data_IF_437577053782
#
_entry.id   IF_437577053782
#
_cell.length_a   1.000
_cell.length_b   1.000
_cell.length_c   1.000
_cell.angle_alpha   90.00
_cell.angle_beta   90.00
_cell.angle_gamma   90.00
#
_symmetry.space_group_name_H-M   'P 1'
#
loop_
_entity.id
_entity.type
_entity.pdbx_description
1 polymer ?
#
# COMPACT_ATOMS: atom_id res chain seq x y z
N UNK A 1 -6.35 0.09 -26.31
CA UNK A 1 -5.13 0.76 -25.76
C UNK A 1 -4.10 -0.55 -25.72
N UNK A 2 -2.90 0.31 -25.60
CA UNK A 2 -1.52 -0.61 -25.58
C UNK A 2 -0.71 0.01 -24.12
N UNK A 3 -1.02 -0.67 -22.82
CA UNK A 3 -0.35 -0.30 -21.14
C UNK A 3 1.15 -1.02 -20.93
N UNK A 4 1.74 -0.19 -20.83
CA UNK A 4 3.03 -0.74 -20.52
C UNK A 4 3.55 -0.52 -18.85
N UNK A 5 3.24 -1.41 -17.71
CA UNK A 5 3.31 -1.20 -16.27
C UNK A 5 4.85 -1.32 -16.17
N UNK A 6 5.04 -0.70 -15.46
CA UNK A 6 7.15 -0.74 -15.00
C UNK A 6 6.86 -1.29 -13.59
N UNK A 7 7.47 -2.34 -13.13
CA UNK A 7 7.69 -2.20 -11.65
C UNK A 7 8.50 -2.88 -10.97
N UNK A 8 8.91 -3.19 -9.80
CA UNK A 8 9.58 -3.93 -9.35
C UNK A 8 9.75 -5.51 -9.13
N UNK A 9 8.71 -5.79 -8.82
CA UNK A 9 8.39 -7.41 -8.64
C UNK A 9 6.54 -7.38 -9.03
N UNK A 10 5.81 -8.53 -9.66
CA UNK A 10 4.95 -9.21 -10.17
C UNK A 10 4.19 -9.69 -9.16
N UNK A 11 4.59 -10.29 -8.19
CA UNK A 11 4.13 -11.01 -7.16
C UNK A 11 3.58 -10.85 -5.53
N UNK A 12 4.22 -9.97 -5.04
CA UNK A 12 3.78 -9.01 -4.06
C UNK A 12 3.03 -8.13 -4.14
N UNK A 13 1.99 -8.15 -3.36
CA UNK A 13 1.49 -6.56 -3.42
C UNK A 13 1.11 -6.43 -4.83
N UNK A 14 -0.07 -7.49 -5.47
CA UNK A 14 -0.47 -7.31 -6.51
C UNK A 14 -1.33 -6.02 -7.08
N UNK A 15 -1.88 -5.13 -6.10
CA UNK A 15 -2.71 -4.40 -6.29
C UNK A 15 -1.78 -3.07 -6.34
N UNK A 16 -0.56 -3.09 -5.69
CA UNK A 16 0.32 -1.89 -5.54
C UNK A 16 1.62 -2.09 -6.64
N UNK A 17 1.64 -3.12 -7.11
CA UNK A 17 2.91 -3.56 -8.44
C UNK A 17 2.22 -3.38 -9.45
N UNK A 18 0.47 -3.26 -9.58
CA UNK A 18 -0.12 -2.38 -10.94
C UNK A 18 -0.78 -4.43 -11.76
N UNK A 19 -0.20 -5.50 -11.11
CA UNK A 19 -0.31 -7.00 -11.58
C UNK A 19 -1.96 -6.85 -11.82
N UNK A 20 -2.92 -6.73 -10.71
CA UNK A 20 -4.34 -6.84 -10.83
C UNK A 20 -4.83 -5.73 -11.47
N UNK A 21 -4.42 -4.42 -11.51
CA UNK A 21 -4.99 -3.82 -12.88
C UNK A 21 -4.85 -4.95 -14.25
N UNK A 22 -3.12 -4.96 -14.22
CA UNK A 22 -2.91 -5.73 -16.11
C UNK A 22 -4.21 -6.75 -16.22
N UNK A 23 -4.04 -7.86 -15.15
CA UNK A 23 -5.89 -8.34 -15.56
C UNK A 23 -6.37 -8.35 -16.08
N UNK A 24 -6.80 -6.73 -14.98
CA UNK A 24 -8.69 -6.40 -15.56
C UNK A 24 -8.45 -5.89 -17.02
N UNK A 25 -7.18 -5.22 -17.47
CA UNK A 25 -7.16 -4.83 -19.00
C UNK A 25 -6.93 -5.34 -19.78
N UNK A 26 -6.57 -6.55 -19.48
CA UNK A 26 -6.25 -7.83 -20.70
C UNK A 26 -8.21 -8.61 -20.43
N UNK A 27 -8.89 -9.11 -19.33
CA UNK A 27 -10.11 -9.06 -19.45
C UNK A 27 -10.73 -8.57 -20.15
N UNK A 28 -10.52 -7.04 -20.45
CA UNK A 28 -11.63 -5.93 -21.05
C UNK A 28 -10.99 -6.09 -22.33
N UNK A 29 -10.09 -7.03 -23.16
CA UNK A 29 -10.11 -6.82 -24.50
C UNK A 29 -8.56 -5.32 -24.79
N UNK A 30 -8.30 -4.76 -24.07
CA UNK A 30 -6.92 -4.01 -23.71
C UNK A 30 -5.36 -4.68 -24.07
N UNK A 31 -5.05 -4.34 -24.60
CA UNK A 31 -2.98 -4.68 -24.88
C UNK A 31 -2.28 -4.48 -23.47
N UNK A 32 -1.78 -5.39 -22.80
CA UNK A 32 -1.40 -4.77 -21.53
C UNK A 32 0.06 -5.70 -21.26
N UNK A 33 1.15 -5.05 -20.83
CA UNK A 33 2.32 -5.76 -21.06
C UNK A 33 3.05 -5.25 -19.74
N UNK A 34 3.78 -5.95 -18.88
CA UNK A 34 4.84 -5.55 -17.61
C UNK A 34 6.20 -5.56 -17.69
N UNK A 35 6.73 -4.75 -17.23
CA UNK A 35 8.25 -5.01 -17.39
C UNK A 35 8.77 -4.91 -15.64
N UNK A 36 9.27 -5.94 -15.18
CA UNK A 36 9.72 -6.26 -13.90
C UNK A 36 10.82 -6.29 -13.75
N UNK A 37 11.43 -5.96 -12.64
CA UNK A 37 13.32 -6.54 -12.11
C UNK A 37 13.18 -7.75 -12.09
N UNK A 38 11.77 -8.02 -11.10
CA UNK A 38 12.14 -9.85 -10.55
C UNK A 38 10.95 -10.53 -10.79
N UNK A 39 11.00 -11.04 -11.67
CA UNK A 39 9.74 -12.15 -12.75
C UNK A 39 9.63 -13.56 -11.53
N UNK A 40 8.55 -13.69 -11.17
CA UNK A 40 7.93 -14.35 -10.48
C UNK A 40 7.45 -15.58 -11.05
N UNK A 41 6.12 -14.47 -11.65
CA UNK A 41 4.76 -15.14 -11.98
C UNK A 41 5.38 -15.85 -13.43
N UNK A 42 4.99 -16.74 -14.28
CA UNK A 42 5.46 -17.21 -15.24
C UNK A 42 3.94 -16.54 -16.31
N UNK A 43 3.54 -15.70 -16.83
CA UNK A 43 2.66 -14.86 -17.50
C UNK A 43 3.02 -14.76 -18.61
N UNK A 44 2.39 -14.60 -20.21
CA UNK A 44 3.08 -14.41 -21.27
C UNK A 44 3.55 -12.88 -21.44
N UNK A 45 2.97 -11.41 -20.70
CA UNK A 45 2.64 -10.50 -20.34
C UNK A 45 3.35 -9.66 -19.36
N UNK A 46 4.35 -10.72 -19.26
CA UNK A 46 4.91 -10.43 -17.62
C UNK A 46 6.59 -10.46 -18.34
N UNK A 47 7.57 -9.29 -18.32
CA UNK A 47 8.19 -9.18 -18.89
C UNK A 47 9.67 -9.21 -17.78
N UNK A 48 10.81 -10.12 -17.64
CA UNK A 48 12.04 -9.33 -16.96
C UNK A 48 12.73 -7.75 -17.84
N UNK A 49 12.90 -6.96 -17.06
CA UNK A 49 13.87 -5.72 -18.11
C UNK A 49 15.25 -5.86 -17.59
N UNK A 50 15.65 -5.81 -19.36
CA UNK A 50 17.37 -5.93 -19.57
C UNK A 50 17.39 -7.25 -19.70
N UNK A 51 18.37 -7.54 -20.09
CA UNK A 51 19.48 -8.85 -20.13
C UNK A 51 20.16 -9.15 -19.15
N UNK A 52 20.65 -10.19 -18.80
CA UNK A 52 21.55 -10.76 -18.04
C UNK A 52 22.86 -10.04 -17.64
N UNK A 53 23.21 -9.10 -18.51
CA UNK A 53 24.54 -8.47 -18.57
C UNK A 53 24.41 -7.06 -17.63
N UNK A 54 23.14 -6.51 -18.58
CA UNK A 54 22.20 -5.26 -17.76
C UNK A 54 21.98 -5.39 -16.25
N UNK A 55 21.28 -6.45 -15.81
CA UNK A 55 20.88 -6.93 -14.93
C UNK A 55 22.11 -6.99 -13.61
N UNK A 56 22.96 -8.07 -14.33
CA UNK A 56 24.44 -7.94 -13.49
C UNK A 56 25.30 -6.55 -13.09
N UNK A 57 25.24 -5.52 -14.05
CA UNK A 57 25.25 -4.10 -14.02
C UNK A 57 24.73 -3.37 -13.07
N UNK A 58 23.48 -3.53 -13.21
CA UNK A 58 22.56 -2.34 -12.66
C UNK A 58 22.78 -3.45 -11.11
N UNK A 59 22.69 -4.89 -10.54
CA UNK A 59 23.07 -4.90 -9.29
C UNK A 59 24.22 -4.24 -8.68
N UNK A 60 25.56 -4.46 -9.74
CA UNK A 60 26.78 -3.70 -9.11
C UNK A 60 26.37 -2.14 -8.80
N UNK A 61 25.76 -1.24 -9.68
CA UNK A 61 25.38 -0.09 -9.37
C UNK A 61 24.86 0.21 -7.56
N UNK A 62 23.88 -0.48 -7.73
CA UNK A 62 22.98 -0.80 -6.56
C UNK A 62 23.72 -0.81 -5.69
N UNK A 63 24.31 -1.68 -5.60
CA UNK A 63 25.58 -2.21 -4.33
C UNK A 63 26.70 -0.55 -4.28
N UNK A 64 26.71 -0.17 -4.75
CA UNK A 64 27.18 1.36 -4.97
C UNK A 64 26.86 1.83 -4.73
N UNK A 65 25.66 2.47 -4.88
CA UNK A 65 24.44 3.19 -4.80
C UNK A 65 24.19 3.19 -2.90
N UNK A 66 23.88 1.83 -2.22
CA UNK A 66 23.75 1.73 -0.74
C UNK A 66 25.02 2.39 0.09
N UNK A 67 26.44 1.50 -0.80
CA UNK A 67 27.86 2.89 0.10
C UNK A 67 27.37 4.11 0.25
N UNK A 68 27.31 4.55 -0.96
CA UNK A 68 27.29 6.34 -1.32
C UNK A 68 25.92 6.96 -0.69
N UNK A 69 25.03 5.96 -0.07
CA UNK A 69 23.63 6.46 0.58
C UNK A 69 22.68 7.51 -0.86
N UNK A 70 22.74 7.07 -2.17
CA UNK A 70 21.86 7.51 -2.92
C UNK A 70 20.73 6.67 -3.26
N UNK A 71 19.71 7.25 -4.03
CA UNK A 71 18.53 6.44 -4.30
C UNK A 71 18.39 7.13 -5.31
N UNK A 72 18.43 5.57 -6.25
CA UNK A 72 17.75 5.93 -7.98
C UNK A 72 18.66 6.98 -8.51
N UNK A 73 19.75 7.07 -8.73
CA UNK A 73 20.58 7.70 -9.25
C UNK A 73 21.29 6.79 -10.39
N UNK A 74 21.76 5.88 -10.19
CA UNK A 74 23.12 5.20 -10.85
C UNK A 74 22.28 4.11 -11.40
N UNK A 75 21.35 3.58 -11.08
CA UNK A 75 20.37 2.21 -11.92
C UNK A 75 20.36 2.24 -13.70
N UNK A 76 20.65 1.34 -14.05
CA UNK A 76 20.91 1.34 -15.30
C UNK A 76 19.39 0.90 -16.02
N UNK A 77 19.00 0.26 -15.72
CA UNK A 77 17.63 -0.47 -16.64
C UNK A 77 16.96 0.40 -17.38
N UNK A 78 16.50 1.50 -16.73
CA UNK A 78 15.82 2.60 -17.70
C UNK A 78 16.59 2.88 -19.19
N UNK A 79 17.75 2.41 -19.36
CA UNK A 79 18.07 2.81 -20.53
C UNK A 79 17.43 1.45 -21.28
N UNK A 80 17.74 0.48 -20.89
CA UNK A 80 16.73 -1.48 -21.46
C UNK A 80 15.49 -0.95 -21.89
N UNK A 81 14.64 0.15 -20.66
CA UNK A 81 13.34 0.17 -21.15
C UNK A 81 13.32 1.82 -22.38
N UNK A 82 13.43 2.16 -22.58
CA UNK A 82 14.10 3.48 -23.86
C UNK A 82 14.03 2.51 -24.69
N UNK A 83 14.64 1.79 -25.42
CA UNK A 83 15.37 0.91 -26.21
C UNK A 83 13.87 -0.21 -27.09
N UNK A 84 13.85 -0.63 -25.17
CA UNK A 84 12.18 -1.81 -25.65
C UNK A 84 11.32 -1.70 -26.68
N UNK A 85 11.02 -2.35 -27.50
CA UNK A 85 9.60 -2.85 -28.36
C UNK A 85 8.98 -2.32 -27.56
N UNK A 86 8.14 -2.85 -26.53
CA UNK A 86 6.98 -2.52 -25.91
C UNK A 86 7.07 -1.23 -25.10
N UNK A 87 8.09 -0.14 -24.79
CA UNK A 87 7.88 0.87 -24.49
C UNK A 87 7.60 2.03 -25.93
N UNK A 88 8.27 1.44 -26.79
CA UNK A 88 8.19 2.13 -27.88
C UNK A 88 6.39 2.37 -28.68
N UNK A 89 6.17 1.19 -28.63
CA UNK A 89 4.98 1.08 -29.18
C UNK A 89 3.53 1.14 -27.74
N UNK A 90 3.78 1.42 -26.93
CA UNK A 90 2.73 1.68 -25.43
C UNK A 90 2.25 3.11 -26.11
N UNK A 91 1.17 3.25 -26.18
CA UNK A 91 0.23 4.07 -25.87
C UNK A 91 0.47 4.96 -24.56
N UNK A 92 0.46 4.51 -23.03
CA UNK A 92 0.85 4.86 -21.83
C UNK A 92 1.40 4.05 -21.08
N UNK A 93 2.62 4.45 -20.44
CA UNK A 93 3.63 3.85 -19.71
C UNK A 93 3.15 4.28 -17.98
N UNK A 94 2.86 3.13 -17.55
CA UNK A 94 2.13 3.38 -15.99
C UNK A 94 3.44 2.91 -15.09
N UNK A 95 4.51 3.99 -14.41
CA UNK A 95 5.40 3.29 -13.03
C UNK A 95 4.73 3.15 -12.34
N UNK A 96 5.19 2.03 -11.71
CA UNK A 96 4.76 1.84 -9.91
C UNK A 96 5.97 1.91 -9.12
N UNK A 97 6.14 0.76 -8.31
CA UNK A 97 7.24 0.93 -7.46
C UNK A 97 8.49 0.69 -7.62
N UNK A 98 9.30 2.05 -8.01
CA UNK A 98 10.48 1.93 -8.82
C UNK A 98 11.55 2.01 -8.18
N UNK A 99 11.32 2.56 -6.21
CA UNK A 99 12.30 3.12 -5.59
C UNK A 99 12.60 1.38 -4.90
N UNK A 100 11.69 0.15 -4.83
CA UNK A 100 11.96 -0.64 -4.38
C UNK A 100 13.01 -1.53 -5.16
N UNK A 101 14.17 -1.80 -4.44
CA UNK A 101 15.37 -2.59 -5.36
C UNK A 101 16.32 -1.68 -6.28
N UNK A 102 15.45 -0.09 -6.74
CA UNK A 102 16.34 0.81 -7.59
C UNK A 102 17.35 0.20 -8.90
N UNK A 103 15.74 0.27 -9.56
CA UNK A 103 16.02 -0.50 -10.70
C UNK A 103 16.64 0.48 -12.03
N UNK A 104 15.90 1.55 -11.84
CA UNK A 104 15.63 2.12 -12.83
C UNK A 104 16.07 3.82 -11.82
N UNK A 105 17.08 4.66 -12.66
CA UNK A 105 17.13 6.24 -12.31
C UNK A 105 16.09 7.16 -12.45
N UNK A 106 16.68 7.86 -11.45
CA UNK A 106 15.66 9.16 -11.93
C UNK A 106 15.62 9.46 -12.95
N UNK A 107 17.32 10.29 -13.44
CA UNK A 107 17.57 10.60 -14.77
C UNK A 107 16.53 10.18 -16.07
N UNK A 108 16.39 9.07 -16.01
CA UNK A 108 15.72 8.13 -16.86
C UNK A 108 14.32 8.73 -17.42
N UNK A 109 13.86 9.51 -15.82
CA UNK A 109 12.52 9.65 -15.71
C UNK A 109 12.22 10.88 -17.12
N UNK A 110 12.46 12.13 -17.40
CA UNK A 110 12.43 12.88 -18.73
C UNK A 110 12.65 12.35 -19.77
N UNK A 111 13.44 11.50 -20.16
CA UNK A 111 13.09 11.16 -21.53
C UNK A 111 11.71 9.79 -21.77
N UNK A 112 11.42 8.69 -20.51
CA UNK A 112 10.52 8.56 -20.65
C UNK A 112 9.36 9.10 -21.03
N UNK A 113 8.87 10.34 -20.43
CA UNK A 113 8.05 11.09 -20.33
C UNK A 113 8.08 11.84 -21.42
N UNK A 114 9.01 12.21 -22.60
CA UNK A 114 8.81 13.00 -23.36
C UNK A 114 8.28 12.91 -24.48
N UNK A 115 8.52 11.11 -24.67
CA UNK A 115 7.47 10.23 -26.10
C UNK A 115 6.12 9.68 -25.78
N UNK A 116 5.47 9.24 -24.26
CA UNK A 116 4.70 8.91 -24.43
C UNK A 116 4.00 9.59 -22.49
N UNK A 117 2.80 9.85 -22.56
CA UNK A 117 1.78 9.70 -21.55
C UNK A 117 2.14 8.98 -20.44
N UNK A 118 3.00 9.32 -19.25
CA UNK A 118 3.14 8.48 -17.98
C UNK A 118 2.15 9.01 -16.99
N UNK A 119 1.94 7.98 -16.12
CA UNK A 119 1.38 7.52 -14.86
C UNK A 119 2.05 7.08 -13.91
N UNK A 120 2.35 7.86 -12.74
CA UNK A 120 2.93 7.04 -11.70
C UNK A 120 2.06 7.21 -10.52
N UNK A 121 2.19 5.83 -10.44
CA UNK A 121 1.80 5.99 -9.02
C UNK A 121 2.41 5.61 -7.38
N UNK A 122 1.93 6.77 -6.80
CA UNK A 122 3.04 7.10 -5.98
C UNK A 122 2.56 6.11 -4.32
N UNK A 123 2.68 5.01 -3.49
CA UNK A 123 2.49 4.48 -2.60
C UNK A 123 2.76 5.18 -1.51
N UNK A 124 3.94 5.89 -1.33
CA UNK A 124 4.30 6.03 0.07
C UNK A 124 5.46 7.53 -0.68
N UNK A 125 5.56 8.70 0.61
CA UNK A 125 6.48 10.09 0.55
C UNK A 125 7.57 9.86 0.18
N UNK A 126 8.09 8.44 -0.09
CA UNK A 126 9.50 8.77 -0.88
C UNK A 126 9.83 9.44 -2.07
N UNK A 127 9.10 10.01 -2.59
CA UNK A 127 9.33 10.81 -3.56
C UNK A 127 9.42 12.17 -3.16
N UNK A 128 8.88 12.12 -1.93
CA UNK A 128 8.23 14.14 -1.89
C UNK A 128 9.79 14.21 -0.62
N UNK A 129 10.68 13.06 -0.07
CA UNK A 129 11.89 12.82 0.84
C UNK A 129 13.13 12.94 0.62
N UNK A 130 13.97 12.92 1.17
CA UNK A 130 15.26 12.45 0.98
C UNK A 130 15.64 11.47 1.16
N UNK A 131 14.92 9.93 1.48
CA UNK A 131 15.28 8.46 1.49
C UNK A 131 13.97 8.06 2.54
N UNK A 132 13.10 8.47 3.56
CA UNK A 132 12.20 8.17 4.36
C UNK A 132 10.87 7.66 3.30
N UNK A 133 10.25 6.28 3.41
CA UNK A 133 9.03 6.23 2.91
C UNK A 133 7.86 6.85 3.98
N UNK A 134 7.51 7.28 5.27
CA UNK A 134 6.95 8.06 5.77
C UNK A 134 7.86 8.86 6.47
N UNK A 135 7.94 10.11 6.55
CA UNK A 135 8.95 11.21 7.28
C UNK A 135 8.07 11.36 8.78
N UNK A 136 7.03 10.53 9.27
CA UNK A 136 6.16 11.21 10.71
C UNK A 136 5.98 12.34 11.04
N UNK A 137 6.85 12.56 11.80
CA UNK A 137 6.49 14.29 12.37
C UNK A 137 7.71 14.85 11.98
N UNK A 138 8.77 14.29 10.96
CA UNK A 138 9.36 15.62 10.77
C UNK A 138 8.65 15.54 9.67
N UNK A 139 9.26 17.38 9.25
CA UNK A 139 8.88 18.67 8.21
C UNK A 139 10.02 18.63 7.40
N UNK A 140 11.14 18.25 7.59
CA UNK A 140 12.39 18.36 6.77
C UNK A 140 12.04 18.91 4.93
N UNK A 141 11.35 17.42 5.02
CA UNK A 141 10.50 17.11 3.51
C UNK A 141 10.41 18.70 2.56
N UNK A 142 9.82 19.46 3.51
CA UNK A 142 8.95 20.61 3.10
C UNK A 142 10.06 21.90 2.41
N UNK A 143 11.63 21.64 2.81
CA UNK A 143 12.94 22.79 2.91
C UNK A 143 13.93 21.97 2.07
N UNK A 144 14.19 20.68 2.42
CA UNK A 144 14.97 20.28 1.42
C UNK A 144 15.95 19.17 2.38
N UNK A 145 15.50 18.65 3.44
CA UNK A 145 16.05 17.65 3.95
C UNK A 145 17.67 17.76 4.65
N UNK A 146 17.97 16.75 5.13
CA UNK A 146 19.41 17.03 5.76
C UNK A 146 19.03 17.23 6.87
N UNK A 147 20.85 16.69 7.95
CA UNK A 147 20.84 17.03 9.34
C UNK A 147 19.23 15.76 9.80
N UNK A 148 19.19 14.49 8.63
CA UNK A 148 18.26 13.15 9.13
C UNK A 148 18.36 13.21 10.39
N UNK A 149 16.87 12.83 11.45
CA UNK A 149 16.79 12.70 12.68
C UNK A 149 17.42 11.23 13.07
N UNK A 150 16.65 10.18 11.56
CA UNK A 150 17.14 8.87 11.72
C UNK A 150 17.27 8.12 10.10
N UNK A 151 18.83 7.64 10.08
CA UNK A 151 18.81 7.15 9.07
C UNK A 151 18.73 5.87 8.68
N UNK A 152 17.86 4.96 9.75
CA UNK A 152 17.94 3.76 9.57
C UNK A 152 16.46 3.20 9.26
N UNK A 153 15.68 3.67 9.23
CA UNK A 153 14.30 3.44 8.74
C UNK A 153 13.71 4.00 7.53
N UNK A 154 12.83 3.22 6.83
CA UNK A 154 13.27 1.86 6.76
C UNK A 154 14.10 1.68 5.34
N UNK A 155 14.67 2.21 5.08
CA UNK A 155 15.69 2.46 3.75
C UNK A 155 16.83 2.97 4.26
N UNK A 156 17.89 2.14 4.92
CA UNK A 156 19.29 2.41 6.01
C UNK A 156 19.64 2.96 4.65
N UNK A 157 20.85 4.19 5.46
CA UNK A 157 21.59 5.21 4.70
C UNK A 157 23.06 5.26 5.64
N UNK A 158 23.63 4.73 5.12
CA UNK A 158 25.13 5.01 5.77
C UNK A 158 26.10 6.32 6.26
N UNK A 159 25.47 7.15 5.46
CA UNK A 159 25.61 8.87 5.30
C UNK A 159 24.57 9.54 5.49
N UNK A 160 24.61 10.29 5.92
CA UNK A 160 23.55 11.77 5.49
C UNK A 160 23.34 12.33 4.27
N UNK A 161 22.90 11.60 3.17
CA UNK A 161 22.61 12.20 1.90
C UNK A 161 21.64 12.72 1.67
N UNK A 162 20.50 13.00 2.92
CA UNK A 162 19.22 12.73 2.26
C UNK A 162 18.76 14.19 1.33
N UNK A 163 19.75 15.08 2.10
CA UNK A 163 19.41 16.55 1.33
C UNK A 163 19.70 16.89 -0.16
N UNK A 164 21.21 15.76 -0.60
CA UNK A 164 21.75 15.68 -2.15
C UNK A 164 20.48 14.80 -2.64
N UNK A 165 20.05 13.63 -2.20
CA UNK A 165 18.99 12.98 -2.89
C UNK A 165 17.48 13.92 -3.20
N UNK A 166 17.37 14.83 -2.08
CA UNK A 166 16.03 15.60 -2.23
C UNK A 166 16.35 16.37 -3.34
N UNK A 167 17.75 16.91 -3.22
CA UNK A 167 17.96 18.01 -4.79
C UNK A 167 18.27 17.66 -5.82
N UNK A 168 18.03 16.28 -5.65
CA UNK A 168 18.24 15.14 -7.49
C UNK A 168 16.72 15.07 -7.56
N UNK A 169 16.07 14.84 -6.71
CA UNK A 169 14.88 14.44 -6.61
C UNK A 169 14.34 15.60 -7.16
N UNK A 170 14.23 16.78 -6.54
CA UNK A 170 13.99 17.92 -7.09
C UNK A 170 13.96 18.77 -8.61
N UNK A 171 15.08 18.54 -8.54
CA UNK A 171 15.82 18.74 -10.27
C UNK A 171 15.12 17.67 -11.12
N UNK A 172 15.07 16.64 -11.18
CA UNK A 172 14.80 15.78 -12.20
C UNK A 172 13.07 15.98 -12.27
N UNK A 173 12.31 15.99 -11.18
CA UNK A 173 10.76 15.91 -10.97
C UNK A 173 10.26 17.43 -11.98
N UNK A 174 11.10 18.63 -12.36
CA UNK A 174 10.92 19.24 -12.74
C UNK A 174 11.01 19.75 -14.40
N UNK A 175 11.75 18.46 -14.70
CA UNK A 175 11.93 18.07 -15.76
C UNK A 175 11.56 16.94 -16.08
N UNK A 176 10.58 16.46 -16.02
CA UNK A 176 9.51 15.42 -16.24
C UNK A 176 7.86 15.71 -16.88
N UNK A 177 7.27 15.36 -17.46
CA UNK A 177 6.06 15.07 -17.70
C UNK A 177 4.81 14.08 -17.46
N UNK A 178 5.11 14.45 -16.06
CA UNK A 178 4.41 12.54 -15.18
C UNK A 178 3.30 13.31 -15.24
N UNK A 179 2.12 11.75 -14.97
CA UNK A 179 0.90 12.66 -14.20
C UNK A 179 0.80 11.36 -13.31
N UNK A 180 0.80 11.82 -11.85
CA UNK A 180 1.23 11.73 -10.49
C UNK A 180 -0.12 10.82 -9.78
N UNK A 181 -0.32 9.41 -9.69
CA UNK A 181 -1.72 8.89 -8.94
C UNK A 181 -1.35 8.64 -7.30
N UNK A 182 -1.96 8.96 -6.68
CA UNK A 182 -2.70 8.50 -5.38
C UNK A 182 -3.59 8.23 -4.68
N UNK A 183 -3.43 6.97 -4.25
CA UNK A 183 -4.32 5.90 -3.61
C UNK A 183 -5.21 6.46 -2.49
N UNK A 184 -4.98 7.57 -1.50
CA UNK A 184 -5.78 8.26 -1.48
C UNK A 184 -5.55 10.01 -1.02
N UNK A 185 -6.43 10.75 -0.51
CA UNK A 185 -6.76 12.21 -0.29
C UNK A 185 -5.40 12.71 0.37
N UNK A 186 -4.93 11.91 1.77
CA UNK A 186 -4.10 12.03 3.04
C UNK A 186 -2.93 11.89 1.53
N UNK A 187 -2.77 11.12 0.78
CA UNK A 187 -1.47 11.28 0.09
C UNK A 187 -1.49 12.54 -0.90
N UNK A 188 -2.31 12.76 -2.08
CA UNK A 188 -2.88 13.83 -2.74
C UNK A 188 -2.05 15.31 -1.91
N UNK A 189 -2.57 15.37 -0.69
CA UNK A 189 -2.05 16.52 0.24
C UNK A 189 -0.53 16.67 0.05
N UNK A 190 0.13 15.72 0.47
CA UNK A 190 1.60 15.58 0.60
C UNK A 190 1.98 15.95 -1.12
N UNK A 191 1.39 15.72 -2.45
CA UNK A 191 1.87 16.36 -2.93
C UNK A 191 1.46 17.86 -3.70
N UNK A 192 0.36 18.20 -2.82
CA UNK A 192 -0.04 19.53 -2.81
C UNK A 192 1.43 20.50 -2.19
N UNK A 193 1.70 19.94 -1.08
CA UNK A 193 3.05 20.72 -0.49
C UNK A 193 4.26 20.36 -0.31
N UNK A 194 3.80 19.38 -1.52
CA UNK A 194 6.06 18.98 -1.72
C UNK A 194 6.28 20.44 -2.83
N UNK A 195 7.39 20.60 -2.70
CA UNK A 195 8.47 21.26 -3.31
C UNK A 195 8.53 20.37 -4.80
N UNK A 196 8.64 19.34 -4.74
CA UNK A 196 9.55 18.45 -5.79
C UNK A 196 8.16 17.97 -6.67
N UNK A 197 6.78 17.88 -6.15
CA UNK A 197 5.56 17.87 -6.64
C UNK A 197 4.25 18.39 -6.95
N UNK A 198 4.31 19.60 -6.23
CA UNK A 198 3.16 20.43 -6.33
C UNK A 198 2.76 20.98 -7.61
N UNK A 199 4.06 21.26 -8.48
CA UNK A 199 3.86 21.46 -9.97
C UNK A 199 3.29 20.41 -10.80
N UNK A 200 2.99 19.40 -10.73
CA UNK A 200 2.25 17.76 -11.35
C UNK A 200 1.05 18.33 -11.21
N UNK A 201 1.04 17.35 -12.28
CA UNK A 201 -0.75 16.86 -12.66
C UNK A 201 -0.91 15.88 -11.50
N UNK A 202 -2.01 15.69 -10.68
CA UNK A 202 -2.21 14.13 -10.11
C UNK A 202 -3.72 14.12 -10.24
N UNK A 203 -4.16 12.81 -9.87
CA UNK A 203 -5.74 12.35 -9.75
C UNK A 203 -5.33 11.28 -8.37
N UNK A 204 -6.55 11.26 -7.91
CA UNK A 204 -7.29 10.24 -6.96
C UNK A 204 -7.56 8.84 -7.34
N UNK A 205 -6.83 7.79 -7.23
CA UNK A 205 -7.74 6.23 -7.97
C UNK A 205 -7.40 5.59 -6.30
N UNK A 206 -8.56 5.28 -5.66
CA UNK A 206 -8.14 4.29 -4.48
C UNK A 206 -8.14 3.19 -5.00
N UNK A 207 -7.55 2.14 -4.59
CA UNK A 207 -7.19 1.07 -4.65
C UNK A 207 -8.30 -0.05 -4.67
N UNK A 208 -8.45 -0.74 -5.96
CA UNK A 208 -9.98 -1.69 -5.59
C UNK A 208 -9.57 -3.05 -4.86
N UNK A 209 -10.43 -3.56 -3.87
CA UNK A 209 -10.77 -4.82 -3.86
C UNK A 209 -11.33 -5.85 -4.42
N UNK A 210 -10.57 -7.46 -4.83
CA UNK A 210 -11.46 -8.27 -5.37
C UNK A 210 -12.71 -8.75 -4.42
N UNK A 211 -14.01 -8.38 -4.37
CA UNK A 211 -14.77 -8.51 -4.19
C UNK A 211 -15.89 -9.94 -4.52
N UNK A 212 -14.71 -10.57 -5.41
CA UNK A 212 -15.18 -11.89 -5.47
C UNK A 212 -14.25 -12.74 -4.08
N UNK A 213 -13.58 -12.35 -3.93
CA UNK A 213 -12.58 -13.08 -2.89
C UNK A 213 -12.97 -12.49 -1.43
N UNK A 214 -13.10 -11.22 -1.61
CA UNK A 214 -13.25 -10.39 -0.09
C UNK A 214 -14.83 -10.10 -0.31
N UNK A 215 -15.56 -10.87 0.45
CA UNK A 215 -16.55 -10.91 0.72
C UNK A 215 -17.30 -11.51 2.19
N UNK A 216 -18.97 -10.52 2.38
CA UNK A 216 -19.84 -11.23 3.55
C UNK A 216 -19.56 -12.29 3.19
N UNK A 217 -19.31 -14.16 4.50
CA UNK A 217 -20.23 -15.00 4.12
C UNK A 217 -20.61 -15.26 5.82
N UNK A 218 -21.05 -16.71 5.58
CA UNK A 218 -21.98 -16.86 6.48
C UNK A 218 -20.66 -17.23 7.70
N UNK A 219 -20.95 -16.30 9.22
CA UNK A 219 -19.46 -15.95 10.29
C UNK A 219 -19.30 -17.76 10.38
N UNK A 220 -20.76 -18.73 11.04
CA UNK A 220 -20.25 -19.48 11.61
C UNK A 220 -19.54 -20.35 10.94
N UNK A 221 -19.51 -20.19 9.22
CA UNK A 221 -18.81 -20.98 8.60
C UNK A 221 -17.40 -20.65 8.50
N UNK A 222 -17.33 -19.47 8.73
CA UNK A 222 -15.10 -18.88 9.25
C UNK A 222 -14.96 -19.34 10.57
N UNK A 223 -15.98 -19.40 11.20
CA UNK A 223 -15.44 -19.42 13.12
C UNK A 223 -15.26 -21.46 12.80
N UNK A 224 -15.79 -21.89 12.18
CA UNK A 224 -15.65 -23.32 11.88
C UNK A 224 -14.73 -23.73 11.45
N UNK A 225 -14.02 -22.70 10.60
CA UNK A 225 -12.44 -23.34 9.70
C UNK A 225 -11.60 -22.74 10.88
N UNK A 226 -11.69 -22.16 11.99
CA UNK A 226 -10.74 -21.82 13.00
C UNK A 226 -11.11 -22.75 14.30
N UNK A 227 -12.52 -23.15 14.44
CA UNK A 227 -12.73 -24.34 15.34
C UNK A 227 -12.85 -23.06 16.53
N UNK A 228 -13.12 -21.78 16.47
CA UNK A 228 -13.88 -21.18 16.93
C UNK A 228 -15.23 -21.05 17.46
N UNK A 229 -15.85 -20.79 18.50
CA UNK A 229 -17.01 -21.00 19.13
C UNK A 229 -17.86 -19.78 18.75
N UNK A 230 -19.44 -19.84 18.55
CA UNK A 230 -20.16 -19.07 17.93
C UNK A 230 -20.57 -17.97 18.98
N UNK A 231 -20.21 -18.28 20.10
CA UNK A 231 -20.70 -17.22 21.13
C UNK A 231 -19.58 -16.52 21.57
N UNK A 232 -18.11 -16.80 21.37
CA UNK A 232 -16.73 -16.06 21.58
C UNK A 232 -16.88 -14.54 20.81
N UNK A 233 -16.37 -14.12 21.26
CA UNK A 233 -15.78 -12.69 21.14
C UNK A 233 -14.43 -12.45 20.03
N UNK A 234 -14.40 -12.34 18.98
CA UNK A 234 -13.29 -12.43 17.74
C UNK A 234 -12.15 -11.58 17.42
N UNK A 235 -11.10 -11.08 17.84
CA UNK A 235 -10.60 -9.75 17.69
C UNK A 235 -9.76 -10.25 16.30
N UNK A 236 -9.58 -9.77 15.23
CA UNK A 236 -8.31 -9.85 14.43
C UNK A 236 -7.42 -8.77 14.17
N UNK A 237 -6.02 -8.61 13.77
CA UNK A 237 -5.16 -8.28 13.56
C UNK A 237 -4.07 -8.20 12.81
N UNK A 238 -3.29 -7.52 11.58
CA UNK A 238 -1.83 -8.01 11.66
C UNK A 238 -0.86 -7.89 12.77
N UNK A 239 -0.56 -9.06 13.16
CA UNK A 239 0.88 -9.15 14.03
C UNK A 239 1.84 -8.63 13.97
N UNK A 240 2.81 -7.86 13.70
CA UNK A 240 4.09 -7.25 13.01
C UNK A 240 4.94 -6.62 14.25
N UNK A 241 5.25 -7.26 15.03
CA UNK A 241 6.11 -6.67 16.28
C UNK A 241 7.33 -5.74 16.12
N UNK A 242 8.37 -6.57 14.55
CA UNK A 242 9.08 -6.04 14.17
C UNK A 242 9.35 -4.58 13.60
N UNK A 243 7.64 -4.74 13.24
CA UNK A 243 7.47 -2.96 12.41
C UNK A 243 6.92 -1.78 12.95
N UNK A 244 7.79 -1.44 13.68
CA UNK A 244 6.79 -0.50 14.40
C UNK A 244 6.04 0.46 13.60
N UNK A 245 6.18 1.10 12.09
CA UNK A 245 5.14 1.64 11.62
C UNK A 245 3.58 1.17 11.88
N UNK A 246 3.20 0.15 12.27
CA UNK A 246 2.13 -0.96 11.93
C UNK A 246 1.23 -0.72 13.40
N UNK A 247 1.88 0.12 14.42
CA UNK A 247 1.81 0.19 15.87
C UNK A 247 0.99 -1.40 17.26
N UNK A 248 2.12 -2.08 16.73
CA UNK A 248 1.84 -4.01 17.24
C UNK A 248 1.62 -2.95 19.12
N UNK A 249 2.41 -1.98 19.68
CA UNK A 249 2.74 -1.78 20.83
C UNK A 249 1.13 -0.97 21.31
N UNK A 250 0.30 -0.56 20.50
CA UNK A 250 -0.84 0.12 20.79
C UNK A 250 -1.51 -1.29 21.25
N UNK A 251 -1.63 -1.90 20.17
CA UNK A 251 -2.70 -3.96 19.79
C UNK A 251 -1.98 -4.38 21.09
N UNK A 252 -1.04 -4.30 21.89
CA UNK A 252 -0.39 -4.94 23.04
C UNK A 252 -1.28 -4.03 24.46
N UNK A 253 -0.35 -2.94 24.24
CA UNK A 253 -1.36 -2.03 25.60
C UNK A 253 -2.98 -2.60 25.18
N UNK A 254 -3.57 -1.93 24.63
CA UNK A 254 -4.88 -2.10 24.06
C UNK A 254 -5.74 -3.58 24.89
N UNK A 255 -4.80 -4.51 24.41
CA UNK A 255 -5.43 -5.76 24.85
C UNK A 255 -4.98 -6.54 26.48
N UNK A 256 -4.05 -5.43 27.21
CA UNK A 256 -3.55 -5.64 28.26
C UNK A 256 -5.11 -5.12 28.82
N UNK A 257 -5.42 -4.04 28.80
CA UNK A 257 -6.47 -2.83 29.16
C UNK A 257 -7.80 -3.45 29.44
N UNK A 258 -8.17 -4.36 27.92
CA UNK A 258 -9.44 -4.83 27.81
C UNK A 258 -10.06 -5.60 28.78
N UNK A 259 -11.58 -5.16 29.07
CA UNK A 259 -12.02 -5.99 30.48
C UNK A 259 -12.75 -7.20 29.51
N UNK A 260 -12.31 -8.45 29.82
CA UNK A 260 -13.42 -10.07 29.01
C UNK A 260 -14.65 -9.93 29.54
N UNK A 261 -16.18 -10.27 28.64
CA UNK A 261 -16.92 -10.53 29.48
C UNK A 261 -17.15 -12.07 28.66
N UNK A 262 -16.85 -12.13 27.62
CA UNK A 262 -16.94 -13.91 27.04
C UNK A 262 -15.53 -14.19 26.69
N UNK A 263 -15.08 -15.72 26.30
CA UNK A 263 -14.29 -15.62 26.19
C UNK A 263 -13.68 -15.30 24.47
N UNK A 264 -13.27 -15.01 24.53
CA UNK A 264 -12.14 -14.00 23.31
C UNK A 264 -10.93 -14.92 22.78
N UNK A 265 -11.75 -14.74 21.23
CA UNK A 265 -10.24 -15.32 20.25
C UNK A 265 -9.56 -13.95 19.59
N UNK A 266 -8.18 -14.43 19.50
CA UNK A 266 -7.56 -13.48 18.51
C UNK A 266 -6.48 -14.29 17.73
N UNK A 267 -7.32 -13.61 16.59
CA UNK A 267 -6.67 -13.82 15.00
C UNK A 267 -5.58 -13.05 14.92
N UNK A 268 -4.39 -14.04 14.87
CA UNK A 268 -3.13 -13.25 14.80
C UNK A 268 -3.19 -13.60 13.16
N UNK A 269 -2.11 -12.48 12.12
CA UNK A 269 -1.52 -12.53 10.94
C UNK A 269 -0.29 -12.04 11.17
N UNK A 270 0.91 -12.35 10.33
CA UNK A 270 1.81 -12.28 10.09
C UNK A 270 3.06 -12.96 10.77
N UNK A 271 3.49 -12.44 12.40
CA UNK A 271 4.21 -13.18 12.83
C UNK A 271 2.91 -14.05 14.32
N UNK A 272 3.70 -14.91 14.82
CA UNK A 272 2.91 -15.68 15.98
C UNK A 272 3.14 -14.99 17.24
N UNK A 273 1.49 -14.82 17.53
CA UNK A 273 1.53 -14.38 19.15
C UNK A 273 2.09 -14.05 20.34
N UNK A 274 2.94 -15.51 20.48
CA UNK A 274 4.37 -15.88 21.16
C UNK A 274 5.20 -14.35 21.00
N UNK A 275 5.45 -14.81 19.53
CA UNK A 275 6.52 -13.62 19.90
C UNK A 275 6.00 -12.09 20.26
N UNK A 276 6.23 -11.70 21.02
CA UNK A 276 5.81 -9.89 21.71
C UNK A 276 4.70 -10.32 22.31
N UNK A 277 3.53 -11.51 22.77
CA UNK A 277 2.79 -11.05 23.71
C UNK A 277 2.59 -12.68 24.42
N UNK A 278 3.75 -12.88 25.15
CA UNK A 278 3.32 -14.27 25.93
C UNK A 278 2.98 -14.08 26.76
N UNK A 279 2.78 -12.95 27.84
CA UNK A 279 2.15 -12.76 28.80
C UNK A 279 0.52 -13.31 28.40
N UNK A 280 -0.11 -13.04 27.53
CA UNK A 280 -1.24 -12.47 26.96
C UNK A 280 -2.00 -14.31 26.64
N UNK A 281 -0.94 -14.90 26.63
CA UNK A 281 -1.88 -16.25 26.08
C UNK A 281 -2.53 -16.99 27.15
N UNK A 282 -2.75 -16.77 28.57
CA UNK A 282 -3.46 -16.99 29.57
C UNK A 282 -4.59 -16.31 29.43
N UNK A 283 -4.61 -14.97 29.06
CA UNK A 283 -5.92 -14.63 28.45
C UNK A 283 -6.92 -14.21 27.45
N UNK A 284 -6.41 -15.11 26.68
CA UNK A 284 -6.79 -14.93 25.19
C UNK A 284 -6.41 -16.08 24.80
N UNK A 285 -7.48 -16.89 23.73
CA UNK A 285 -7.36 -18.11 22.29
C UNK A 285 -6.72 -17.81 21.63
N UNK A 286 -5.76 -17.70 21.14
CA UNK A 286 -4.80 -17.36 20.18
C UNK A 286 -4.87 -18.38 18.92
N UNK A 287 -5.05 -17.72 17.71
CA UNK A 287 -4.93 -18.45 16.28
C UNK A 287 -4.17 -17.53 15.52
N UNK A 288 -2.75 -18.36 15.68
CA UNK A 288 -1.93 -17.63 14.97
C UNK A 288 -1.64 -18.28 13.22
N UNK A 289 -1.65 -17.50 12.30
CA UNK A 289 -1.97 -18.25 10.79
C UNK A 289 -0.33 -17.80 10.42
N UNK A 290 0.20 -17.29 10.91
CA UNK A 290 1.26 -16.50 10.49
C UNK A 290 1.30 -15.83 9.15
N UNK A 291 2.69 -15.68 8.27
CA UNK A 291 2.55 -14.83 7.06
C UNK A 291 1.33 -15.67 5.62
N UNK A 292 0.26 -14.81 5.63
CA UNK A 292 -0.78 -15.35 4.82
C UNK A 292 -0.82 -15.05 3.30
N UNK A 293 -0.13 -15.78 2.61
CA UNK A 293 -0.33 -15.62 1.03
C UNK A 293 -1.88 -16.38 0.40
N UNK A 294 -2.50 -16.91 1.12
CA UNK A 294 -3.97 -17.34 0.53
C UNK A 294 -4.64 -16.28 1.06
N UNK A 295 -5.21 -15.84 -0.04
CA UNK A 295 -6.14 -14.62 0.25
C UNK A 295 -7.75 -15.34 0.98
N UNK A 296 -7.93 -16.69 0.49
CA UNK A 296 -9.16 -17.47 1.34
C UNK A 296 -8.95 -17.59 2.79
N UNK A 297 -7.56 -17.74 3.06
CA UNK A 297 -7.71 -17.86 4.81
C UNK A 297 -7.73 -16.42 5.04
N UNK A 298 -7.03 -15.72 4.59
CA UNK A 298 -7.48 -14.16 5.06
C UNK A 298 -8.62 -13.97 4.91
N UNK A 299 -9.35 -14.24 4.29
CA UNK A 299 -11.25 -13.29 3.72
C UNK A 299 -11.56 -14.68 4.94
N UNK A 300 -11.41 -15.33 5.43
CA UNK A 300 -11.86 -16.59 6.35
C UNK A 300 -11.80 -16.01 7.66
N UNK A 301 -10.66 -15.23 8.12
CA UNK A 301 -10.18 -14.83 9.16
C UNK A 301 -10.77 -13.58 9.76
N UNK A 302 -10.71 -12.53 8.33
CA UNK A 302 -11.63 -11.21 8.37
C UNK A 302 -13.02 -11.47 9.05
N UNK A 303 -13.63 -12.55 7.97
CA UNK A 303 -15.18 -12.88 8.36
C UNK A 303 -15.24 -14.01 9.55
N UNK A 304 -14.39 -14.00 10.21
CA UNK A 304 -14.77 -14.67 11.71
C UNK A 304 -15.01 -13.55 12.85
N UNK A 305 -13.83 -12.89 12.34
CA UNK A 305 -13.98 -11.46 13.03
C UNK A 305 -15.10 -10.80 13.83
N UNK A 306 -15.18 -10.19 14.72
CA UNK A 306 -15.94 -9.16 14.79
C UNK A 306 -15.62 -7.77 15.27
N UNK A 307 -14.12 -7.58 15.06
CA UNK A 307 -13.60 -6.64 14.85
C UNK A 307 -12.36 -6.91 14.31
N UNK A 308 -11.95 -5.71 13.35
CA UNK A 308 -10.19 -5.64 12.84
C UNK A 308 -9.38 -4.54 13.68
N UNK A 309 -8.12 -4.89 13.68
CA UNK A 309 -7.50 -3.80 14.50
C UNK A 309 -6.63 -3.48 13.70
N UNK A 310 -6.26 -2.02 13.10
CA UNK A 310 -5.29 -1.53 12.13
C UNK A 310 -4.90 -0.30 12.87
N UNK A 311 -4.04 -0.26 13.68
CA UNK A 311 -3.38 1.08 14.65
C UNK A 311 -2.32 1.30 14.02
N UNK A 312 -2.09 1.18 12.95
CA UNK A 312 -1.25 1.71 12.40
C UNK A 312 -0.46 3.57 12.37
N UNK A 313 0.71 3.85 12.74
CA UNK A 313 1.08 4.93 12.82
C UNK A 313 1.45 5.61 11.36
N UNK A 314 1.56 4.90 10.78
CA UNK A 314 2.27 5.39 9.04
C UNK A 314 1.58 4.68 8.02
N UNK A 315 0.47 5.12 7.45
CA UNK A 315 -0.29 4.31 6.35
C UNK A 315 -0.69 4.99 4.97
N UNK A 316 -0.46 4.57 3.83
CA UNK A 316 -0.53 5.56 2.67
C UNK A 316 -2.11 5.25 2.43
N UNK A 317 -2.55 3.90 2.45
CA UNK A 317 -4.65 3.90 1.75
C UNK A 317 -4.50 3.01 2.66
N UNK A 318 -3.72 1.39 3.23
CA UNK A 318 -4.53 0.45 3.95
C UNK A 318 -5.27 -0.61 3.60
N UNK A 319 -4.60 -1.62 2.89
CA UNK A 319 -5.72 -1.97 1.86
C UNK A 319 -6.72 -3.28 2.89
N UNK A 320 -5.75 -3.94 3.61
CA UNK A 320 -6.24 -4.34 4.79
C UNK A 320 -7.56 -4.31 5.63
N UNK A 321 -7.67 -2.85 5.38
CA UNK A 321 -8.74 -2.13 6.17
C UNK A 321 -9.98 -2.38 5.15
N UNK A 322 -10.04 -2.20 4.01
CA UNK A 322 -10.80 -2.02 3.05
C UNK A 322 -11.33 -3.89 2.92
N UNK A 323 -10.50 -4.33 2.93
CA UNK A 323 -10.72 -6.25 2.90
C UNK A 323 -11.03 -6.47 3.80
N UNK A 324 -11.20 -5.89 5.06
CA UNK A 324 -11.93 -5.92 6.16
C UNK A 324 -13.03 -5.58 6.31
N UNK A 325 -13.88 -4.54 5.77
CA UNK A 325 -14.87 -4.01 5.28
C UNK A 325 -15.70 -4.49 4.07
N UNK A 326 -14.86 -4.96 3.06
CA UNK A 326 -15.70 -5.76 1.94
C UNK A 326 -15.60 -7.26 2.84
N UNK A 327 -15.16 -8.11 3.83
CA UNK A 327 -15.97 -8.87 4.23
C UNK A 327 -16.72 -8.04 5.51
N UNK A 328 -17.35 -7.90 5.86
CA UNK A 328 -18.35 -7.03 6.80
C UNK A 328 -17.64 -7.03 8.24
N UNK A 329 -16.75 -6.85 8.58
CA UNK A 329 -15.62 -6.89 9.80
C UNK A 329 -15.53 -4.93 9.93
N UNK A 330 -16.25 -4.74 10.92
CA UNK A 330 -16.11 -3.17 11.44
C UNK A 330 -14.13 -3.06 11.94
N UNK A 331 -13.85 -1.91 11.67
CA UNK A 331 -12.20 -1.43 11.89
C UNK A 331 -12.35 -0.42 12.23
N UNK A 332 -10.96 -0.60 13.78
CA UNK A 332 -10.58 0.52 14.23
C UNK A 332 -9.19 0.69 14.00
N UNK A 333 -8.92 2.27 13.52
CA UNK A 333 -7.47 3.03 13.51
C UNK A 333 -7.20 3.86 13.91
N UNK A 334 -6.16 4.42 13.70
CA UNK A 334 -5.42 5.84 14.38
C UNK A 334 -6.43 6.88 13.53
N UNK A 335 -6.40 7.98 13.90
CA UNK A 335 -6.63 9.44 13.11
C UNK A 335 -5.20 9.72 12.66
N UNK A 336 -5.34 10.77 12.19
CA UNK A 336 -3.57 11.28 11.30
C UNK A 336 -2.80 10.62 10.14
N UNK A 337 -3.95 9.20 9.81
CA UNK A 337 -2.88 8.80 8.69
C UNK A 337 -4.21 8.55 7.82
N UNK A 338 -4.13 7.57 6.69
CA UNK A 338 -4.79 8.24 5.64
C UNK A 338 -6.01 7.23 5.85
N UNK A 339 -5.99 5.96 7.23
CA UNK A 339 -6.67 5.57 7.16
C UNK A 339 -8.14 5.66 7.80
N UNK A 340 -8.20 6.53 8.62
CA UNK A 340 -8.89 7.29 8.42
C UNK A 340 -10.67 8.03 7.75
N UNK A 341 -10.13 8.45 6.87
CA UNK A 341 -10.65 8.43 5.41
C UNK A 341 -10.72 7.27 4.67
N UNK A 342 -10.01 6.44 4.68
CA UNK A 342 -10.20 5.20 3.87
C UNK A 342 -11.25 4.25 4.14
N UNK A 343 -10.79 4.45 6.01
CA UNK A 343 -12.88 3.52 6.31
C UNK A 343 -13.90 4.40 6.66
N UNK A 344 -13.79 5.64 5.60
CA UNK A 344 -14.99 6.78 6.35
C UNK A 344 -15.69 6.70 7.54
N UNK A 345 -14.15 7.26 8.52
CA UNK A 345 -14.82 7.29 10.03
C UNK A 345 -15.57 8.94 10.03
N UNK A 346 -16.69 8.47 11.21
CA UNK A 346 -17.01 7.61 11.82
C UNK A 346 -18.36 6.80 10.98
N UNK A 347 -18.69 6.90 10.17
CA UNK A 347 -19.55 6.40 9.32
C UNK A 347 -19.69 4.62 9.06
N UNK A 348 -18.17 4.89 8.80
CA UNK A 348 -18.26 3.05 7.85
C UNK A 348 -17.08 2.44 9.08
N UNK A 349 -16.52 2.74 9.65
CA UNK A 349 -15.38 2.51 10.77
C UNK A 349 -14.92 3.55 11.61
N UNK A 350 -14.05 3.23 12.89
CA UNK A 350 -14.11 3.92 13.87
C UNK A 350 -12.18 4.52 13.92
N UNK A 351 -12.40 5.95 14.00
CA UNK A 351 -11.08 6.37 14.13
C UNK A 351 -10.65 6.79 15.60
N UNK A 352 -9.90 6.72 16.10
CA UNK A 352 -9.54 6.73 17.85
C UNK A 352 -7.81 7.84 17.59
N UNK A 353 -8.26 8.28 18.60
CA UNK A 353 -7.12 9.35 18.86
C UNK A 353 -5.75 8.94 18.69
N UNK A 354 -4.80 9.45 18.11
CA UNK A 354 -3.67 9.11 17.05
C UNK A 354 -2.40 8.58 18.12
N UNK A 355 -2.13 7.69 18.69
CA UNK A 355 -0.99 6.83 19.71
C UNK A 355 -1.88 6.71 20.90
N UNK A 356 -2.77 6.43 20.92
CA UNK A 356 -3.89 6.17 22.01
C UNK A 356 -4.71 4.68 22.56
N UNK A 357 -3.79 4.18 23.14
CA UNK A 357 -4.17 2.70 23.24
C UNK A 357 -5.39 2.77 24.47
N UNK A 358 -5.87 3.57 25.14
CA UNK A 358 -6.77 3.69 25.65
C UNK A 358 -7.72 3.74 25.26
N UNK A 359 -8.23 5.08 23.92
CA UNK A 359 -9.03 4.74 23.20
C UNK A 359 -9.44 3.71 22.13
N UNK A 360 -8.25 3.06 21.86
CA UNK A 360 -8.07 2.01 21.33
C UNK A 360 -9.13 0.69 21.93
N UNK A 361 -8.71 0.69 22.89
CA UNK A 361 -9.81 -0.51 24.15
C UNK A 361 -11.68 0.04 24.40
N UNK A 362 -11.06 1.33 24.57
CA UNK A 362 -12.91 1.44 24.80
C UNK A 362 -13.90 1.27 23.32
N UNK A 363 -12.90 1.83 21.87
CA UNK A 363 -13.47 1.48 20.75
C UNK A 363 -13.68 -0.07 20.40
N UNK A 364 -13.06 -0.92 20.99
CA UNK A 364 -13.18 -2.77 20.98
C UNK A 364 -13.83 -3.01 22.10
N UNK A 365 -14.21 -2.51 23.03
CA UNK A 365 -15.14 -2.95 24.01
C UNK A 365 -16.60 -2.15 23.43
N UNK A 366 -16.84 -1.17 22.83
CA UNK A 366 -18.06 -0.47 22.14
C UNK A 366 -18.24 -1.28 21.41
N UNK A 367 -17.21 -1.85 20.34
CA UNK A 367 -17.90 -2.59 18.76
C UNK A 367 -18.39 -4.21 19.66
N UNK A 368 -17.50 -4.81 20.96
CA UNK A 368 -18.18 -6.22 21.30
C UNK A 368 -19.46 -6.12 22.10
N UNK A 369 -19.57 -5.13 22.55
CA UNK A 369 -20.82 -5.26 23.89
C UNK A 369 -21.80 -4.68 22.89
N UNK A 370 -22.13 -3.77 21.73
CA UNK A 370 -23.31 -3.44 21.30
C UNK A 370 -23.32 -3.97 19.62
N UNK A 371 -23.98 -5.04 19.52
CA UNK A 371 -24.31 -5.23 18.26
C UNK A 371 -25.06 -4.22 17.31
N UNK A 372 -26.04 -3.62 17.73
CA UNK A 372 -26.44 -2.71 16.92
C UNK A 372 -25.69 -1.52 16.41
N UNK A 373 -25.15 -0.76 17.11
CA UNK A 373 -23.47 -0.18 16.55
C UNK A 373 -22.72 -0.80 15.83
N UNK A 374 -22.36 -2.19 15.87
CA UNK A 374 -21.84 -3.30 15.52
C UNK A 374 -22.84 -3.41 13.68
N UNK A 375 -23.55 -3.56 13.87
CA UNK A 375 -24.07 -4.17 12.55
C UNK A 375 -24.46 -2.78 11.62
N UNK A 376 -24.77 -1.70 12.60
CA UNK A 376 -24.73 -0.32 11.71
C UNK A 376 -23.47 0.15 10.84
N UNK A 377 -21.99 0.08 11.47
CA UNK A 377 -21.11 -0.22 10.78
C UNK A 377 -20.64 -1.22 9.80
N UNK A 378 -21.13 -2.04 9.69
CA UNK A 378 -21.17 -3.28 9.24
C UNK A 378 -22.00 -2.83 7.38
N UNK A 379 -23.28 -2.64 7.68
CA UNK A 379 -24.02 -1.73 6.56
C UNK A 379 -23.26 -0.81 5.69
N UNK A 380 -22.61 -0.29 6.45
CA UNK A 380 -22.27 1.69 5.86
C UNK A 380 -20.74 0.79 5.01
N UNK A 381 -20.00 0.47 6.10
CA UNK A 381 -18.55 -0.59 5.36
C UNK A 381 -18.89 -1.07 4.25
N UNK A 382 -19.66 -2.00 3.97
CA UNK A 382 -20.47 -2.68 2.82
C UNK A 382 -21.04 -1.86 1.86
N UNK A 383 -21.79 -0.76 2.10
CA UNK A 383 -21.67 0.34 0.89
C UNK A 383 -20.21 1.16 0.03
N UNK A 384 -19.79 1.42 1.64
CA UNK A 384 -18.49 2.41 1.55
C UNK A 384 -17.83 1.24 0.14
N UNK A 385 -17.40 0.37 0.53
CA UNK A 385 -16.95 -0.85 -0.76
C UNK A 385 -17.16 -0.53 -1.63
N UNK A 386 -18.93 -1.22 -1.53
CA UNK A 386 -19.12 -1.32 -2.97
C UNK A 386 -19.20 0.24 -4.35
N UNK A 387 -18.93 1.48 -3.26
CA UNK A 387 -19.44 2.38 -3.76
C UNK A 387 -17.77 3.24 -4.39
N UNK A 388 -16.82 2.38 -4.05
CA UNK A 388 -15.55 3.24 -4.41
C UNK A 388 -14.37 2.24 -3.74
N UNK A 389 -14.82 0.77 -3.54
CA UNK A 389 -13.42 0.43 -3.53
C UNK A 389 -13.48 -1.17 -4.29
N UNK A 390 -14.52 -1.30 -4.59
CA UNK A 390 -14.57 -2.11 -5.85
C UNK A 390 -12.95 -2.42 -7.08
N UNK A 391 -12.68 -3.97 -7.43
CA UNK A 391 -11.73 -4.19 -8.31
C UNK A 391 -12.47 -3.27 -9.62
N UNK A 392 -13.58 -3.36 -9.80
CA UNK A 392 -14.46 -2.77 -11.16
C UNK A 392 -14.03 -1.22 -11.08
N UNK A 393 -14.43 -0.30 -9.90
CA UNK A 393 -14.18 1.10 -9.96
C UNK A 393 -12.86 1.69 -10.12
N UNK A 394 -11.66 0.97 -9.14
CA UNK A 394 -10.53 1.13 -9.88
C UNK A 394 -10.09 0.47 -10.90
N UNK A 395 -10.50 -0.12 -11.72
CA UNK A 395 -10.39 -0.48 -13.17
C UNK A 395 -11.07 0.69 -14.17
N UNK A 396 -12.25 1.02 -13.82
CA UNK A 396 -12.75 2.14 -14.40
C UNK A 396 -12.15 3.23 -14.55
N UNK A 397 -12.25 4.14 -13.69
CA UNK A 397 -11.32 5.38 -13.18
C UNK A 397 -9.91 5.47 -13.75
N UNK A 398 -8.85 3.82 -13.30
CA UNK A 398 -7.23 3.96 -14.54
C UNK A 398 -8.23 4.47 -15.93
N UNK A 399 -9.30 3.59 -16.32
CA UNK A 399 -9.07 3.56 -18.05
C UNK A 399 -9.39 4.85 -18.55
N UNK A 400 -10.88 5.38 -17.66
CA UNK A 400 -11.06 7.25 -18.08
C UNK A 400 -9.79 7.86 -17.34
N UNK A 401 -8.58 7.94 -16.83
CA UNK A 401 -7.38 8.47 -16.89
C UNK A 401 -6.70 8.44 -17.94
N UNK A 402 -6.53 7.29 -18.02
CA UNK A 402 -5.91 6.70 -19.54
C UNK A 402 -6.22 7.03 -20.60
N UNK A 403 -7.50 7.30 -20.82
CA UNK A 403 -7.70 7.85 -22.24
C UNK A 403 -7.51 9.25 -22.46
N UNK A 404 -8.24 10.14 -21.51
CA UNK A 404 -8.04 11.28 -21.43
C UNK A 404 -6.23 11.70 -21.61
N UNK A 405 -5.33 10.88 -20.58
CA UNK A 405 -4.52 11.39 -20.81
C UNK A 405 -3.34 11.07 -22.51
N UNK A 406 -4.08 9.71 -22.93
CA UNK A 406 -3.34 9.86 -24.60
C UNK A 406 -4.24 10.40 -25.37
N UNK A 407 -5.37 11.14 -25.09
CA UNK A 407 -6.07 11.80 -26.30
C UNK A 407 -5.65 13.80 -25.92
N UNK A 408 -4.89 13.45 -24.86
CA UNK A 408 -4.46 14.66 -24.39
C UNK A 408 -2.76 15.09 -25.36
N UNK A 409 -2.61 13.68 -24.78
CA UNK A 409 -1.20 13.52 -25.78
C UNK A 409 -0.97 13.69 -27.37
N UNK A 410 -2.14 12.85 -28.11
CA UNK A 410 -1.90 13.23 -29.13
C UNK A 410 -1.96 14.55 -29.82
N UNK A 411 -3.11 15.54 -29.35
CA UNK A 411 -3.40 16.74 -29.57
C UNK A 411 -2.11 17.58 -29.33
N UNK A 412 -0.78 17.49 -28.24
CA UNK A 412 -0.08 18.88 -28.47
C UNK A 412 1.26 18.09 -29.15
N UNK A 413 1.33 16.85 -29.89
CA UNK A 413 2.18 16.35 -31.18
C UNK A 413 1.88 16.33 -32.28
#
# INVERSE_FOLDING_TARGET
MNILFVTAYDSMGQQFNGYSLQKELLKRGHQSNMYVLERRIDEPNVHSLGGKSARWLNGALYRLEQKLSLHNVLPTLGFSLLQSPLFKNADLVHLQLLHARQFISLYNLPEISKNHPVVWSIHDPWLTTGHCIHPLDCQRWLTGCGNCPDLTTPIPMKRDATALNWKIKNWVMHRTNIHLLAASEWMAERFRASPILSHLPYSVIPFGVDTDVFHPIDKKVARDYFNIPDDADVITFRWAPYFKLKGPEYIKQALEMLQLKRDTYVITMDAPSSYGMPELQSKYHFVDLEWVEDRKKTMMALNAADVFLMPSIAESFGLMAVEAMACGTPVIVFEDTALSSVIHAPHAGIAVPYKNAEALTQAIERVLSNPEYRQQLIRNALQVVQDNYTLECYTENHLALYEKLIQNHSQAN
#
